data_IF_511445871002
#
_entry.id   IF_511445871002
#
_cell.length_a   1.000
_cell.length_b   1.000
_cell.length_c   1.000
_cell.angle_alpha   90.00
_cell.angle_beta   90.00
_cell.angle_gamma   90.00
#
_symmetry.space_group_name_H-M   'P 1'
#
loop_
_entity.id
_entity.type
_entity.pdbx_description
1 polymer ?
#
# COMPACT_ATOMS: atom_id res chain seq x y z
N UNK A 1 6.83 1.58 -12.74
CA UNK A 1 6.34 1.33 -11.47
C UNK A 1 5.75 2.61 -10.75
N UNK A 2 6.39 3.94 -11.07
CA UNK A 2 5.76 4.41 -9.81
C UNK A 2 4.54 5.24 -10.85
N UNK A 3 3.92 5.39 -12.09
CA UNK A 3 2.62 6.15 -12.55
C UNK A 3 1.38 4.96 -12.53
N UNK A 4 1.56 4.02 -11.90
CA UNK A 4 0.39 3.07 -11.78
C UNK A 4 0.30 2.70 -10.26
N UNK A 5 1.05 2.87 -9.38
CA UNK A 5 1.38 2.17 -7.83
C UNK A 5 1.16 3.47 -7.19
N UNK A 6 0.78 4.88 -8.05
CA UNK A 6 0.15 6.30 -7.12
C UNK A 6 -1.38 5.85 -6.59
N UNK A 7 -1.94 5.73 -7.94
CA UNK A 7 -3.13 5.80 -7.29
C UNK A 7 -3.53 5.00 -6.41
N UNK A 8 -3.09 3.56 -6.42
CA UNK A 8 -3.77 2.73 -5.15
C UNK A 8 -3.04 3.04 -4.08
N UNK A 9 -1.44 3.52 -3.42
CA UNK A 9 -1.09 4.14 -2.52
C UNK A 9 -1.96 5.22 -1.85
N UNK A 10 -2.42 6.04 -2.69
CA UNK A 10 -3.11 7.51 -2.42
C UNK A 10 -4.55 7.05 -1.96
N UNK A 11 -5.12 6.25 -2.88
CA UNK A 11 -6.28 5.51 -2.43
C UNK A 11 -6.33 4.64 -0.67
N UNK A 12 -5.11 3.97 -0.62
CA UNK A 12 -5.03 3.49 0.93
C UNK A 12 -4.70 4.61 1.95
N UNK A 13 -3.53 5.80 1.22
CA UNK A 13 -3.62 6.77 2.38
C UNK A 13 -5.23 7.52 2.71
N UNK A 14 -5.85 7.80 1.31
CA UNK A 14 -7.23 8.30 1.50
C UNK A 14 -8.33 7.81 2.31
N UNK A 15 -8.39 6.65 2.48
CA UNK A 15 -9.09 5.40 3.78
C UNK A 15 -8.30 5.56 5.00
N UNK A 16 -7.25 5.18 4.90
CA UNK A 16 -6.43 5.78 6.22
C UNK A 16 -6.88 6.94 7.13
N UNK A 17 -6.71 8.05 6.12
CA UNK A 17 -7.33 9.72 6.48
C UNK A 17 -8.80 9.64 6.90
N UNK A 18 -9.63 9.11 6.15
CA UNK A 18 -10.95 9.04 6.48
C UNK A 18 -11.73 8.45 7.56
N UNK A 19 -10.83 7.03 7.92
CA UNK A 19 -11.15 6.79 9.20
C UNK A 19 -10.18 7.18 10.48
N UNK A 20 -8.99 8.12 10.36
CA UNK A 20 -8.39 8.81 11.24
C UNK A 20 -9.26 10.20 11.59
N UNK A 21 -10.34 10.65 10.48
CA UNK A 21 -10.91 11.85 10.94
C UNK A 21 -12.23 11.29 11.28
N UNK A 22 -12.92 10.60 11.28
CA UNK A 22 -14.04 9.65 11.49
C UNK A 22 -14.01 9.70 13.27
N UNK A 23 -13.12 8.76 13.34
CA UNK A 23 -12.29 8.24 14.74
C UNK A 23 -12.40 9.86 15.90
N UNK A 24 -11.52 10.54 15.06
CA UNK A 24 -11.69 12.17 15.68
C UNK A 24 -12.85 12.76 15.96
N UNK A 25 -13.93 13.04 14.88
CA UNK A 25 -14.91 13.14 14.72
C UNK A 25 -16.19 12.56 15.72
N UNK A 26 -16.13 11.53 15.85
CA UNK A 26 -16.62 10.21 16.81
C UNK A 26 -16.40 10.12 18.03
N UNK A 27 -15.13 10.32 18.63
CA UNK A 27 -14.50 10.32 19.91
C UNK A 27 -14.24 11.52 20.63
N UNK A 28 -13.78 12.51 19.55
CA UNK A 28 -13.43 13.57 19.75
C UNK A 28 -14.95 14.37 21.24
N UNK A 29 -15.80 14.60 20.93
CA UNK A 29 -16.54 15.09 22.28
C UNK A 29 -16.61 14.13 23.70
N UNK A 30 -15.63 12.91 23.58
CA UNK A 30 -15.69 11.86 24.49
C UNK A 30 -14.84 11.69 25.68
N UNK A 31 -13.42 12.14 24.94
CA UNK A 31 -12.33 11.92 25.58
C UNK A 31 -11.59 12.41 25.24
N UNK A 32 -10.67 13.46 26.26
CA UNK A 32 -8.99 14.40 26.13
C UNK A 32 -7.87 13.71 25.84
N UNK A 33 -7.72 12.47 24.97
CA UNK A 33 -6.82 11.65 24.40
C UNK A 33 -6.97 11.59 22.94
N UNK A 34 -8.61 12.53 22.52
CA UNK A 34 -8.57 11.97 20.89
C UNK A 34 -9.04 14.13 20.77
N UNK A 35 -8.70 14.84 21.07
CA UNK A 35 -8.73 16.29 21.33
C UNK A 35 -8.19 16.52 19.74
N UNK A 36 -6.51 15.94 19.37
CA UNK A 36 -5.82 16.35 17.99
C UNK A 36 -6.01 15.24 17.58
N UNK A 37 -6.14 15.66 15.96
CA UNK A 37 -6.00 14.69 14.45
C UNK A 37 -4.30 13.86 15.28
N UNK A 38 -3.56 14.34 15.21
CA UNK A 38 -2.02 13.32 15.42
C UNK A 38 -2.19 12.39 16.46
N UNK A 39 -2.67 12.69 17.68
CA UNK A 39 -3.34 11.66 18.97
C UNK A 39 -3.74 10.70 18.05
N UNK A 40 -4.74 10.98 17.64
CA UNK A 40 -5.77 9.79 16.78
C UNK A 40 -4.96 9.15 15.44
N UNK A 41 -4.03 9.80 15.15
CA UNK A 41 -3.17 8.88 14.20
C UNK A 41 -2.35 7.93 15.29
N UNK A 42 -1.61 8.37 16.10
CA UNK A 42 -0.45 7.25 16.63
C UNK A 42 -1.03 6.93 17.51
N UNK A 43 -2.22 6.62 17.60
CA UNK A 43 -3.16 5.55 18.37
C UNK A 43 -3.51 4.60 17.35
N UNK A 44 -4.41 4.99 16.18
CA UNK A 44 -4.61 4.05 14.64
C UNK A 44 -3.05 3.25 14.24
N UNK A 45 -1.63 3.93 14.62
CA UNK A 45 -0.38 2.99 14.19
C UNK A 45 -0.27 2.33 15.36
N UNK A 46 -0.25 2.87 16.58
CA UNK A 46 0.28 1.34 17.34
C UNK A 46 -1.48 0.61 17.56
N UNK A 47 -2.74 0.79 17.35
CA UNK A 47 -3.47 -0.27 16.76
C UNK A 47 -2.87 -1.40 15.97
N UNK A 48 -2.78 -0.95 14.78
CA UNK A 48 -2.27 -1.65 13.77
C UNK A 48 -1.06 -2.78 13.71
N UNK A 49 -0.04 -2.24 14.80
CA UNK A 49 0.89 -3.05 15.23
C UNK A 49 0.12 -3.85 16.47
N UNK A 50 -0.97 -3.36 17.05
CA UNK A 50 -1.26 -4.46 18.12
C UNK A 50 -1.07 -4.21 19.36
N UNK A 51 -0.64 -2.85 20.04
CA UNK A 51 -0.02 -2.85 21.09
C UNK A 51 -0.56 -2.30 22.50
N UNK A 52 -1.35 -1.39 22.13
CA UNK A 52 -1.77 -0.86 23.76
C UNK A 52 -3.15 -0.08 23.67
N UNK A 53 -4.08 0.30 22.75
CA UNK A 53 -5.28 0.52 22.66
C UNK A 53 -6.53 -0.13 23.12
N UNK A 54 -6.40 -1.29 22.99
CA UNK A 54 -7.68 -2.11 23.04
C UNK A 54 -7.77 -2.10 24.95
N UNK A 55 -6.65 -2.22 25.42
CA UNK A 55 -6.19 -2.00 27.06
C UNK A 55 -6.92 -0.85 28.02
N UNK A 56 -7.15 0.47 27.32
CA UNK A 56 -7.31 1.73 26.95
C UNK A 56 -9.22 1.82 27.14
N UNK A 57 -9.76 1.19 26.25
CA UNK A 57 -10.68 1.15 25.89
C UNK A 57 -11.54 0.46 27.07
N UNK A 58 -11.15 -0.71 27.88
CA UNK A 58 -11.28 -1.68 28.41
C UNK A 58 -11.69 -0.70 29.89
N UNK A 59 -10.71 0.39 30.21
CA UNK A 59 -11.10 1.31 31.12
C UNK A 59 -12.18 2.10 31.28
N UNK A 60 -12.80 2.29 30.31
CA UNK A 60 -14.07 3.31 29.92
C UNK A 60 -15.11 2.72 30.50
N UNK A 61 -16.13 3.43 30.99
CA UNK A 61 -17.53 2.99 30.94
C UNK A 61 -18.38 2.17 30.32
N UNK A 62 -19.12 1.05 30.83
CA UNK A 62 -19.84 0.29 29.74
C UNK A 62 -20.22 0.85 28.54
N UNK A 63 -20.96 1.51 28.21
CA UNK A 63 -21.82 1.75 27.27
C UNK A 63 -20.79 2.61 26.03
N UNK A 64 -19.98 2.84 26.45
CA UNK A 64 -18.69 3.61 25.51
C UNK A 64 -17.53 2.32 25.52
N UNK A 65 -17.37 1.27 26.30
CA UNK A 65 -16.51 0.37 25.98
C UNK A 65 -16.98 -0.10 24.65
N UNK A 66 -18.40 -0.42 24.46
CA UNK A 66 -19.01 -1.10 23.41
C UNK A 66 -18.78 -0.42 21.89
N UNK A 67 -19.52 0.97 22.14
CA UNK A 67 -18.74 1.56 20.38
C UNK A 67 -17.32 1.64 20.46
N UNK A 68 -16.51 1.72 21.50
CA UNK A 68 -15.18 2.08 21.57
C UNK A 68 -14.45 0.50 20.18
N UNK A 69 -15.07 -0.52 20.54
CA UNK A 69 -15.00 -2.19 20.42
C UNK A 69 -15.61 -2.45 19.20
N UNK A 70 -16.59 -1.74 18.90
CA UNK A 70 -17.06 -1.97 17.40
C UNK A 70 -16.33 -1.20 16.43
N UNK A 71 -16.12 0.21 16.86
CA UNK A 71 -15.83 0.90 15.88
C UNK A 71 -13.78 0.63 15.34
N UNK A 72 -12.97 0.25 16.91
CA UNK A 72 -11.97 -0.35 16.52
C UNK A 72 -11.86 -2.15 15.88
N UNK A 73 -12.85 -2.79 16.20
CA UNK A 73 -12.90 -3.76 15.31
C UNK A 73 -13.19 -3.70 13.85
N UNK A 74 -14.39 -2.79 13.38
CA UNK A 74 -14.02 -2.56 12.15
C UNK A 74 -12.92 -1.82 11.47
N UNK A 75 -13.12 -0.74 11.95
CA UNK A 75 -11.38 -0.54 11.74
C UNK A 75 -10.44 -1.27 11.37
N UNK A 76 -9.83 -2.32 12.02
CA UNK A 76 -8.85 -3.17 11.81
C UNK A 76 -9.39 -4.01 10.84
N UNK A 77 -10.37 -4.69 10.65
CA UNK A 77 -11.06 -5.17 9.54
C UNK A 77 -11.11 -5.19 8.34
N UNK A 78 -11.47 -3.99 8.04
CA UNK A 78 -11.18 -3.05 7.20
C UNK A 78 -10.07 -2.75 6.13
N UNK A 79 -9.15 -2.30 7.16
CA UNK A 79 -7.64 -2.07 7.17
C UNK A 79 -7.27 -3.06 6.65
N UNK A 80 -7.30 -4.33 7.46
CA UNK A 80 -6.07 -5.38 6.98
C UNK A 80 -6.64 -5.90 5.76
N UNK A 81 -8.26 -5.92 5.24
CA UNK A 81 -8.53 -6.45 3.95
C UNK A 81 -8.20 -5.31 2.45
N UNK A 82 -8.45 -4.37 3.01
CA UNK A 82 -7.43 -3.33 1.68
C UNK A 82 -6.23 -3.14 1.59
N UNK A 83 -5.57 -3.89 2.93
CA UNK A 83 -4.05 -4.00 2.62
C UNK A 83 -3.93 -5.09 2.03
N UNK A 84 -4.87 -6.56 2.66
CA UNK A 84 -4.41 -7.67 1.81
C UNK A 84 -4.56 -7.01 0.29
N UNK A 85 -5.82 -6.59 0.04
CA UNK A 85 -5.91 -6.38 -1.47
C UNK A 85 -4.69 -5.25 -2.06
N UNK A 86 -4.18 -4.41 -1.68
CA UNK A 86 -3.01 -4.02 -2.11
C UNK A 86 -2.06 -4.86 -2.24
N UNK A 87 -1.53 -5.49 -1.29
CA UNK A 87 -0.21 -6.59 -1.42
C UNK A 87 -0.56 -7.40 -2.37
N UNK A 88 -1.77 -7.71 -3.18
CA UNK A 88 -1.80 -8.80 -4.08
C UNK A 88 -1.68 -8.10 -5.27
N UNK A 89 -2.33 -6.74 -5.49
CA UNK A 89 -2.21 -6.37 -6.84
C UNK A 89 -0.65 -5.40 -7.11
N UNK A 90 0.17 -5.22 -5.53
CA UNK A 90 1.17 -4.51 -5.89
C UNK A 90 2.46 -5.99 -6.50
N UNK A 91 1.98 -7.07 -5.71
CA UNK A 91 2.79 -8.38 -5.99
C UNK A 91 2.53 -8.44 -7.72
N UNK A 92 1.01 -8.69 -7.86
CA UNK A 92 0.63 -8.50 -9.62
C UNK A 92 1.85 -7.95 -10.83
N UNK A 93 1.73 -6.75 -10.27
CA UNK A 93 2.20 -5.31 -10.63
C UNK A 93 3.62 -6.04 -11.03
N UNK A 94 4.52 -6.13 -9.83
CA UNK A 94 6.09 -6.75 -10.17
C UNK A 94 6.12 -8.24 -10.55
N UNK A 95 5.55 -9.07 -10.94
CA UNK A 95 5.55 -10.25 -11.61
C UNK A 95 5.23 -9.61 -13.00
N UNK A 96 4.54 -8.36 -13.53
CA UNK A 96 3.90 -8.08 -15.07
C UNK A 96 5.11 -7.96 -15.31
N UNK A 97 5.58 -6.82 -14.62
CA UNK A 97 6.75 -6.08 -14.42
C UNK A 97 8.11 -6.87 -14.82
N UNK A 98 8.08 -7.73 -13.90
CA UNK A 98 9.45 -9.01 -14.07
C UNK A 98 9.55 -9.67 -15.79
N UNK A 99 7.95 -10.06 -16.19
CA UNK A 99 8.13 -11.05 -16.84
C UNK A 99 8.14 -9.80 -18.28
N UNK A 100 7.93 -8.69 -18.44
CA UNK A 100 7.99 -7.71 -19.51
C UNK A 100 9.63 -7.44 -19.40
N UNK A 101 10.23 -7.10 -18.60
CA UNK A 101 11.84 -7.21 -18.75
C UNK A 101 12.47 -8.22 -19.28
N UNK A 102 11.69 -9.65 -18.71
CA UNK A 102 13.04 -10.76 -19.27
C UNK A 102 12.54 -11.12 -20.63
N UNK A 103 11.23 -11.03 -20.91
CA UNK A 103 10.77 -11.07 -22.66
C UNK A 103 11.54 -9.42 -23.33
N UNK A 104 11.43 -8.87 -23.26
CA UNK A 104 12.57 -7.66 -23.49
C UNK A 104 14.42 -8.22 -23.15
N UNK A 105 14.77 -8.47 -22.66
CA UNK A 105 16.24 -8.94 -22.03
C UNK A 105 16.04 -10.36 -23.56
N UNK A 106 15.60 -11.21 -23.67
CA UNK A 106 15.51 -12.41 -24.42
C UNK A 106 15.61 -11.64 -25.91
N UNK A 107 14.18 -11.05 -26.52
CA UNK A 107 14.26 -10.55 -27.38
C UNK A 107 15.42 -9.53 -27.81
N UNK A 108 15.67 -8.65 -26.92
CA UNK A 108 16.99 -7.90 -27.31
C UNK A 108 18.34 -8.80 -27.48
N UNK A 109 18.32 -9.98 -26.79
CA UNK A 109 19.53 -10.93 -26.84
C UNK A 109 18.99 -11.53 -28.43
N UNK A 110 18.11 -11.95 -28.45
CA UNK A 110 18.29 -12.68 -30.39
C UNK A 110 17.67 -11.68 -31.16
N UNK A 111 17.44 -10.25 -30.72
CA UNK A 111 17.88 -10.11 -32.21
C UNK A 111 19.33 -9.65 -32.41
N UNK A 112 19.99 -10.67 -33.56
CA UNK A 112 21.16 -10.36 -33.94
C UNK A 112 21.17 -8.95 -34.76
N UNK A 113 21.82 -8.06 -34.32
CA UNK A 113 22.25 -6.68 -34.47
C UNK A 113 21.95 -6.59 -36.12
N UNK A 114 21.39 -5.58 -36.95
CA UNK A 114 21.58 -5.15 -37.95
C UNK A 114 22.93 -5.77 -38.61
N UNK A 115 23.21 -6.78 -39.25
CA UNK A 115 24.42 -7.18 -39.88
C UNK A 115 24.87 -5.66 -40.90
N UNK A 116 26.19 -5.24 -40.02
CA UNK A 116 26.39 -4.37 -41.28
C UNK A 116 26.65 -5.13 -42.22
N UNK A 117 25.94 -4.61 -43.59
CA UNK A 117 26.17 -4.85 -44.85
C UNK A 117 27.64 -5.04 -44.92
N UNK A 118 27.62 -6.87 -44.86
CA UNK A 118 29.22 -7.35 -45.60
C UNK A 118 29.61 -6.37 -46.57
N UNK A 119 30.81 -5.76 -46.57
CA UNK A 119 31.86 -5.26 -47.82
C UNK A 119 32.94 -6.23 -47.68
N UNK A 120 32.67 -7.56 -48.37
CA UNK A 120 33.34 -8.36 -48.89
C UNK A 120 33.60 -7.65 -49.90
N UNK A 121 34.71 -6.70 -50.12
CA UNK A 121 35.25 -6.04 -51.25
C UNK A 121 36.36 -6.37 -51.56
N UNK A 122 36.62 -7.89 -52.01
CA UNK A 122 37.60 -8.16 -53.05
C UNK A 122 38.74 -8.40 -52.56
N UNK A 123 39.13 -9.66 -52.07
CA UNK A 123 40.07 -10.42 -52.67
C UNK A 123 40.21 -10.27 -53.88
N UNK A 124 40.73 -9.63 -55.37
CA UNK A 124 40.93 -10.16 -56.84
C UNK A 124 42.70 -10.36 -56.78
N UNK A 125 43.36 -11.02 -56.87
CA UNK A 125 44.85 -11.29 -57.18
C UNK A 125 44.88 -10.49 -58.51
N UNK A 126 45.91 -10.10 -59.09
CA UNK A 126 46.72 -9.47 -60.02
C UNK A 126 48.28 -8.73 -59.48
#
# INVERSE_FOLDING_TARGET
MLPRLVPFTFAFCLVFQGFACLGWAVLGPYNFRFSSFGSTCEMLFSLMYGDDVFATIRETEAPMQMFGYIYISTFITVFSFVLAFFSMDFITTFFEVTNVLQKKIFFNVLRPGPQSPTKCLGVHGL
#
